data_IF_356977884374
#
_entry.id   IF_356977884374
#
_cell.length_a   1.000
_cell.length_b   1.000
_cell.length_c   1.000
_cell.angle_alpha   90.00
_cell.angle_beta   90.00
_cell.angle_gamma   90.00
#
_symmetry.space_group_name_H-M   'P 1'
#
loop_
_entity.id
_entity.type
_entity.pdbx_description
1 polymer ?
#
# COMPACT_ATOMS: atom_id res chain seq x y z
N UNK A 1 -10.86 16.09 3.75
CA UNK A 1 -9.55 16.51 3.40
C UNK A 1 -8.73 15.21 2.59
N UNK A 2 -8.09 15.44 1.17
CA UNK A 2 -7.68 14.15 0.40
C UNK A 2 -6.08 13.90 0.92
N UNK A 3 -5.85 12.82 1.68
CA UNK A 3 -4.97 11.81 1.56
C UNK A 3 -4.78 11.42 1.13
N UNK A 4 -3.11 10.89 0.14
CA UNK A 4 -2.70 9.70 -0.47
C UNK A 4 -1.96 8.78 1.04
N UNK A 5 -2.77 7.87 0.60
CA UNK A 5 -2.44 6.78 1.83
C UNK A 5 -1.18 5.42 0.44
N UNK A 6 -0.39 5.37 1.02
CA UNK A 6 0.63 4.29 0.64
C UNK A 6 0.94 3.17 1.33
N UNK A 7 0.83 1.92 1.20
CA UNK A 7 0.87 0.58 1.79
C UNK A 7 1.94 0.27 1.33
N UNK A 8 3.11 -0.23 1.38
CA UNK A 8 4.31 -1.19 1.61
C UNK A 8 4.08 -1.77 2.66
N UNK A 9 5.69 -2.48 3.15
CA UNK A 9 6.31 -2.77 4.45
C UNK A 9 5.65 -2.15 5.67
N UNK A 10 5.57 -1.20 5.02
CA UNK A 10 4.96 0.54 6.35
C UNK A 10 4.33 0.70 5.11
N UNK A 11 3.09 1.57 5.99
CA UNK A 11 2.02 2.70 5.23
C UNK A 11 2.87 3.70 5.56
N UNK A 12 2.97 4.42 4.47
CA UNK A 12 2.75 5.80 4.60
C UNK A 12 1.58 6.91 4.39
N UNK A 13 1.38 7.96 4.72
CA UNK A 13 0.56 8.86 5.01
C UNK A 13 0.97 10.12 4.51
N UNK A 14 0.52 10.54 3.49
CA UNK A 14 1.11 11.77 2.49
C UNK A 14 -0.45 12.48 2.87
N UNK A 15 -0.22 13.50 3.42
CA UNK A 15 -1.57 14.85 3.93
C UNK A 15 -1.72 15.65 2.82
N UNK A 16 -2.64 15.96 2.15
CA UNK A 16 -3.43 16.79 1.37
C UNK A 16 -2.25 18.38 1.35
N UNK A 17 -2.19 18.85 2.75
CA UNK A 17 -1.18 20.22 2.89
C UNK A 17 0.24 19.82 2.52
N UNK A 18 0.99 18.50 2.83
CA UNK A 18 2.16 18.37 1.93
C UNK A 18 2.38 17.88 0.80
N UNK A 19 1.31 17.54 0.56
CA UNK A 19 1.25 17.34 -1.08
C UNK A 19 1.26 18.35 -1.73
N UNK A 20 0.42 19.35 -1.16
CA UNK A 20 -0.16 20.88 -1.54
C UNK A 20 1.28 21.45 -2.02
N UNK A 21 2.39 21.39 -0.08
CA UNK A 21 3.11 21.93 -0.58
C UNK A 21 4.54 21.74 -1.11
N UNK A 22 4.34 20.60 -1.47
CA UNK A 22 5.64 19.31 -2.61
C UNK A 22 4.96 19.99 -3.79
N UNK A 23 3.85 19.83 -4.50
CA UNK A 23 3.64 20.57 -5.64
C UNK A 23 3.79 22.01 -5.77
N UNK A 24 3.55 22.79 -5.11
CA UNK A 24 3.93 24.16 -4.84
C UNK A 24 5.27 24.51 -5.04
N UNK A 25 6.63 23.61 -5.01
CA UNK A 25 7.68 23.85 -4.90
C UNK A 25 8.39 23.26 -6.56
N UNK A 26 7.62 22.27 -6.80
CA UNK A 26 7.80 22.30 -8.62
C UNK A 26 7.27 23.62 -9.48
N UNK A 27 6.31 24.63 -9.28
CA UNK A 27 6.08 25.97 -9.79
C UNK A 27 4.99 25.43 -11.23
N UNK A 28 4.23 24.04 -10.64
CA UNK A 28 3.36 23.66 -12.09
C UNK A 28 2.34 25.11 -12.43
N UNK A 29 1.92 24.97 -13.49
CA UNK A 29 1.25 25.53 -14.09
C UNK A 29 -0.30 25.06 -13.78
N UNK A 30 -0.90 24.57 -12.94
CA UNK A 30 -1.98 23.56 -12.93
C UNK A 30 -2.16 23.47 -11.20
N UNK A 31 -3.27 24.68 -10.63
CA UNK A 31 -3.56 24.75 -9.80
C UNK A 31 -3.76 22.99 -8.78
N UNK A 32 -3.16 22.57 -7.85
CA UNK A 32 -3.58 21.51 -6.99
C UNK A 32 -4.81 21.31 -6.38
N UNK A 33 -5.73 22.15 -6.40
CA UNK A 33 -7.10 21.71 -6.04
C UNK A 33 -7.83 21.23 -7.53
N UNK A 34 -7.56 21.31 -8.40
CA UNK A 34 -7.65 21.01 -9.89
C UNK A 34 -7.30 19.52 -10.08
N UNK A 35 -6.52 18.92 -9.54
CA UNK A 35 -5.61 17.62 -9.63
C UNK A 35 -6.87 16.67 -9.45
N UNK A 36 -6.50 15.29 -10.68
CA UNK A 36 -7.70 14.65 -10.10
C UNK A 36 -6.92 13.35 -9.47
N UNK A 37 -7.39 12.49 -8.38
CA UNK A 37 -7.50 11.50 -7.74
C UNK A 37 -6.03 10.56 -8.10
N UNK A 38 -5.79 10.54 -9.32
CA UNK A 38 -5.07 9.53 -9.87
C UNK A 38 -3.51 10.47 -10.08
N UNK A 39 -4.02 11.92 -9.91
CA UNK A 39 -2.69 12.71 -10.15
C UNK A 39 -2.19 12.64 -8.77
N UNK A 40 -2.67 12.79 -8.10
CA UNK A 40 -2.83 13.60 -6.58
C UNK A 40 -2.07 11.46 -6.31
N UNK A 41 -2.33 10.17 -6.81
CA UNK A 41 -1.36 9.26 -6.27
C UNK A 41 -0.19 9.64 -6.55
N UNK A 42 -0.22 9.71 -8.20
CA UNK A 42 0.90 9.75 -8.95
C UNK A 42 2.11 11.24 -8.27
N UNK A 43 1.57 11.88 -7.65
CA UNK A 43 2.30 13.15 -7.06
C UNK A 43 2.64 12.26 -5.42
N UNK A 44 1.96 11.88 -4.83
CA UNK A 44 2.26 11.17 -3.57
C UNK A 44 3.55 10.39 -4.00
N UNK A 45 3.30 9.44 -5.09
CA UNK A 45 4.40 8.66 -5.54
C UNK A 45 5.86 9.01 -5.83
N UNK A 46 6.02 10.14 -6.76
CA UNK A 46 6.85 11.15 -7.06
C UNK A 46 7.29 11.58 -5.85
N UNK A 47 6.50 12.20 -4.75
CA UNK A 47 7.34 12.47 -3.23
C UNK A 47 8.18 11.47 -2.56
N UNK A 48 7.48 10.06 -2.28
CA UNK A 48 8.00 8.82 -2.11
C UNK A 48 8.97 8.63 -2.66
N UNK A 49 9.25 8.59 -3.91
CA UNK A 49 10.42 8.39 -4.64
C UNK A 49 11.80 9.69 -4.74
N UNK A 50 11.28 10.74 -4.14
CA UNK A 50 12.18 11.74 -3.72
C UNK A 50 12.88 12.44 -2.51
N UNK A 51 12.02 11.64 -1.75
CA UNK A 51 12.24 11.92 -0.29
C UNK A 51 13.75 11.18 0.15
N UNK A 52 14.26 11.37 0.98
CA UNK A 52 15.39 11.17 2.03
C UNK A 52 14.61 9.98 3.10
N UNK A 53 15.59 9.56 3.20
CA UNK A 53 15.16 8.48 4.74
C UNK A 53 14.33 8.94 5.58
N UNK A 54 15.00 10.29 6.37
CA UNK A 54 14.55 11.26 7.28
C UNK A 54 13.32 11.81 7.25
N UNK A 55 13.07 11.96 6.03
CA UNK A 55 11.93 12.99 5.19
C UNK A 55 11.09 11.69 5.49
N UNK A 56 11.05 10.70 5.07
CA UNK A 56 9.84 9.71 5.13
C UNK A 56 9.38 9.39 6.26
N UNK A 57 10.51 8.99 7.22
CA UNK A 57 9.99 8.75 8.71
C UNK A 57 9.01 9.70 9.18
N UNK A 58 8.81 10.67 8.64
CA UNK A 58 7.79 12.06 8.94
C UNK A 58 6.52 11.31 8.52
N UNK A 59 6.43 10.44 7.86
CA UNK A 59 5.59 9.81 6.90
C UNK A 59 4.44 8.61 7.13
N UNK A 60 5.35 7.58 8.01
CA UNK A 60 4.68 6.17 8.58
C UNK A 60 4.47 6.68 9.36
N UNK A 61 2.99 5.15 9.19
CA UNK A 61 1.99 5.55 10.08
C UNK A 61 2.62 4.70 11.71
N UNK A 62 2.08 5.47 12.67
CA UNK A 62 2.79 5.57 13.82
C UNK A 62 3.83 5.46 14.46
N UNK A 63 4.56 6.33 13.16
CA UNK A 63 6.02 6.89 13.87
C UNK A 63 5.60 8.49 13.94
N UNK A 64 6.44 8.85 15.27
CA UNK A 64 6.44 10.57 15.78
C UNK A 64 4.94 11.08 16.00
N UNK A 65 4.16 11.70 15.36
CA UNK A 65 2.89 12.60 15.19
C UNK A 65 1.71 11.70 14.43
N UNK A 66 2.06 10.62 13.47
CA UNK A 66 1.11 10.20 12.29
C UNK A 66 -0.17 9.53 13.65
N UNK A 67 -1.27 9.85 13.24
CA UNK A 67 -2.19 8.92 13.50
C UNK A 67 -3.22 8.12 12.49
N UNK A 68 -3.57 7.30 13.09
CA UNK A 68 -4.77 6.39 12.36
C UNK A 68 -6.07 7.19 11.74
N UNK A 69 -6.10 8.17 12.39
CA UNK A 69 -7.51 9.13 11.88
C UNK A 69 -6.76 10.17 10.86
N UNK A 70 -5.90 10.05 10.16
CA UNK A 70 -5.18 10.43 8.56
C UNK A 70 -5.37 9.35 7.83
N UNK A 71 -5.32 8.35 7.58
CA UNK A 71 -5.83 7.35 7.21
C UNK A 71 -7.09 6.88 7.20
N UNK A 72 -7.93 7.23 7.90
CA UNK A 72 -9.36 6.80 8.30
C UNK A 72 -10.73 7.92 8.00
N UNK A 73 -11.50 7.47 6.73
CA UNK A 73 -12.65 7.89 5.88
C UNK A 73 -12.90 7.47 4.49
N UNK A 74 -13.78 7.80 3.67
CA UNK A 74 -14.18 7.38 2.75
C UNK A 74 -12.74 7.86 1.92
N UNK A 75 -13.13 6.22 0.85
CA UNK A 75 -11.45 5.84 -0.01
C UNK A 75 -12.55 6.72 -1.14
N UNK A 76 -11.36 6.92 -1.59
CA UNK A 76 -12.45 7.70 -3.37
C UNK A 76 -11.79 7.31 -4.07
N UNK A 77 -10.14 6.57 -4.39
CA UNK A 77 -10.36 5.88 -5.50
C UNK A 77 -9.25 5.27 -4.69
N UNK A 78 -8.67 3.72 -5.40
CA UNK A 78 -7.21 2.95 -5.31
C UNK A 78 -7.13 1.85 -6.33
N UNK A 79 -5.65 2.07 -6.29
CA UNK A 79 -4.78 1.82 -6.83
C UNK A 79 -4.12 0.17 -6.87
N UNK A 80 -4.29 -1.55 -7.13
CA UNK A 80 -4.04 -2.39 -6.13
C UNK A 80 -3.37 -3.12 -7.69
N UNK A 81 -2.76 -2.66 -8.50
CA UNK A 81 -2.70 -2.91 -10.13
C UNK A 81 -1.11 -3.16 -10.04
N UNK A 82 -0.19 -3.44 -8.91
CA UNK A 82 1.12 -3.61 -8.47
C UNK A 82 1.24 -4.34 -7.34
N UNK A 83 2.43 -5.17 -7.44
CA UNK A 83 2.44 -6.14 -6.60
C UNK A 83 2.99 -5.92 -5.30
N UNK A 84 3.94 -4.72 -5.00
CA UNK A 84 4.50 -4.36 -3.73
C UNK A 84 3.61 -3.26 -3.31
N UNK A 85 3.25 -2.54 -3.77
CA UNK A 85 2.23 -1.19 -3.70
C UNK A 85 0.95 -1.49 -3.68
N UNK A 86 -0.03 -0.67 -2.95
CA UNK A 86 -1.22 -0.17 -3.08
C UNK A 86 -1.21 1.58 -2.37
N UNK A 87 -1.83 2.13 -3.86
CA UNK A 87 -2.12 3.46 -3.67
C UNK A 87 -3.85 3.46 -2.91
N UNK A 88 -4.13 4.54 -2.54
CA UNK A 88 -5.62 4.72 -2.14
C UNK A 88 -5.15 6.37 -1.98
N UNK A 89 -6.65 7.08 -2.15
CA UNK A 89 -7.05 8.55 -2.19
C UNK A 89 -8.24 8.43 -0.62
N UNK A 90 -7.94 9.01 0.27
CA UNK A 90 -9.11 8.55 1.21
C UNK A 90 -9.52 10.21 1.67
N UNK A 91 -11.12 10.64 1.60
CA UNK A 91 -11.23 11.71 2.61
C UNK A 91 -11.04 11.63 3.62
N UNK A 92 -10.95 11.88 4.54
CA UNK A 92 -10.62 11.97 5.70
C UNK A 92 -11.75 12.68 6.69
N UNK A 93 -12.09 13.67 5.96
CA UNK A 93 -13.54 14.44 6.66
C UNK A 93 -14.71 13.57 6.46
N UNK A 94 -15.47 12.66 5.72
CA UNK A 94 -16.49 11.74 5.60
C UNK A 94 -15.90 10.53 6.15
N UNK A 95 -17.00 10.05 7.47
CA UNK A 95 -17.08 8.92 7.68
C UNK A 95 -16.86 7.97 7.12
N UNK A 96 -16.45 6.86 6.71
CA UNK A 96 -16.10 5.74 5.58
C UNK A 96 -15.15 4.80 5.83
N UNK A 97 -15.78 3.52 5.35
CA UNK A 97 -15.14 2.05 5.97
C UNK A 97 -13.75 2.43 5.46
N UNK A 98 -12.96 1.61 6.66
CA UNK A 98 -11.37 1.54 6.47
C UNK A 98 -11.25 0.78 5.31
N UNK A 99 -10.22 1.40 3.92
CA UNK A 99 -9.93 0.05 3.06
C UNK A 99 -9.74 -1.20 4.04
N UNK A 100 -9.85 -2.20 3.01
CA UNK A 100 -9.51 -3.38 2.91
C UNK A 100 -8.73 -3.71 2.44
N UNK A 101 -7.23 -4.12 3.00
CA UNK A 101 -5.95 -4.64 2.99
C UNK A 101 -5.32 -4.53 1.66
N UNK A 102 -4.19 -4.10 1.47
CA UNK A 102 -3.11 -5.02 0.77
C UNK A 102 -2.58 -5.85 1.86
N UNK A 103 -2.10 -6.81 1.67
CA UNK A 103 -1.04 -7.76 2.48
C UNK A 103 -0.06 -7.81 1.68
N UNK A 104 0.88 -7.15 2.15
CA UNK A 104 2.65 -7.37 1.95
C UNK A 104 2.86 -8.81 1.87
N UNK A 105 3.31 -8.99 0.82
CA UNK A 105 3.37 -10.67 1.16
C UNK A 105 2.19 -11.61 0.61
N UNK A 106 1.69 -11.24 -0.91
CA UNK A 106 1.10 -12.13 -1.50
C UNK A 106 1.85 -13.54 -1.60
N UNK A 107 2.39 -13.76 0.04
CA UNK A 107 2.80 -15.21 0.38
C UNK A 107 1.36 -16.49 0.01
N UNK A 108 0.74 -16.75 -0.53
CA UNK A 108 0.58 -18.32 0.13
C UNK A 108 0.96 -19.48 0.86
N UNK A 109 0.76 -18.82 2.19
CA UNK A 109 1.80 -19.73 2.84
C UNK A 109 0.89 -21.65 2.78
N UNK A 110 2.06 -22.09 2.28
CA UNK A 110 1.77 -24.09 1.82
C UNK A 110 1.75 -24.38 2.85
N UNK A 111 1.08 -25.50 3.38
CA UNK A 111 1.80 -26.34 4.75
C UNK A 111 1.67 -28.36 3.85
N UNK A 112 2.73 -28.94 3.49
CA UNK A 112 2.53 -30.26 3.44
C UNK A 112 1.92 -31.17 4.42
N UNK A 113 0.76 -31.94 3.80
CA UNK A 113 0.08 -32.50 4.62
C UNK A 113 1.49 -33.55 5.54
N UNK A 114 2.24 -34.43 5.06
CA UNK A 114 3.29 -35.17 5.21
C UNK A 114 4.26 -35.25 6.06
N UNK A 115 4.73 -34.31 5.72
CA UNK A 115 5.93 -33.70 6.79
C UNK A 115 5.74 -32.37 7.44
N UNK A 116 4.53 -31.64 7.19
CA UNK A 116 4.20 -30.40 8.11
C UNK A 116 5.02 -29.38 8.00
N UNK A 117 5.57 -28.97 6.87
CA UNK A 117 6.92 -28.27 6.08
C UNK A 117 5.66 -26.92 5.56
N UNK A 118 6.45 -25.77 6.24
CA UNK A 118 5.48 -24.92 5.54
C UNK A 118 6.49 -23.92 5.09
N UNK A 119 5.93 -23.62 3.47
CA UNK A 119 6.45 -22.45 2.97
C UNK A 119 5.59 -21.47 2.02
N UNK A 120 6.61 -20.83 1.36
CA UNK A 120 5.90 -19.38 0.90
C UNK A 120 6.02 -19.42 -0.50
N UNK A 121 4.78 -18.73 -1.32
CA UNK A 121 4.93 -18.81 -2.84
C UNK A 121 4.56 -17.57 -2.95
N UNK A 122 5.06 -16.29 -3.64
CA UNK A 122 4.42 -15.18 -4.11
C UNK A 122 3.90 -15.29 -5.67
N UNK A 123 3.74 -16.29 -6.10
CA UNK A 123 2.89 -16.47 -7.58
C UNK A 123 1.15 -17.13 -7.33
N UNK A 124 0.34 -16.44 -7.76
CA UNK A 124 -1.47 -16.42 -7.16
C UNK A 124 -1.62 -17.22 -8.51
N UNK A 125 -0.41 -17.69 -9.73
CA UNK A 125 -1.13 -18.02 -11.04
C UNK A 125 -0.98 -19.67 -10.93
N UNK A 126 0.00 -20.15 -10.18
CA UNK A 126 0.27 -21.36 -10.38
C UNK A 126 -0.94 -22.37 -9.75
N UNK A 127 -1.70 -22.75 -10.49
CA UNK A 127 -2.57 -24.10 -10.22
C UNK A 127 -1.88 -25.01 -9.04
N UNK A 128 -2.30 -24.78 -8.12
CA UNK A 128 -2.10 -25.59 -6.80
C UNK A 128 -2.07 -26.69 -6.81
N UNK A 129 -2.57 -27.84 -7.16
CA UNK A 129 -2.92 -28.72 -7.89
C UNK A 129 -1.24 -29.65 -8.16
N UNK A 130 -0.51 -28.60 -8.89
CA UNK A 130 0.92 -29.19 -9.16
C UNK A 130 2.18 -29.15 -8.29
N UNK A 131 1.57 -28.36 -7.11
CA UNK A 131 2.64 -28.33 -6.24
C UNK A 131 3.37 -29.35 -5.14
N UNK A 132 4.20 -29.84 -5.19
CA UNK A 132 4.97 -30.69 -4.25
C UNK A 132 5.29 -29.99 -3.10
N UNK A 133 5.99 -30.43 -1.84
CA UNK A 133 6.39 -30.19 -0.72
C UNK A 133 8.40 -30.36 -1.31
N UNK A 134 8.76 -29.43 -0.98
CA UNK A 134 10.61 -29.57 -1.40
C UNK A 134 10.98 -30.21 -0.22
N UNK A 135 10.09 -30.73 0.75
CA UNK A 135 11.30 -31.74 1.82
C UNK A 135 10.65 -32.53 1.87
N UNK A 136 9.94 -33.32 1.23
CA UNK A 136 9.56 -34.46 1.20
C UNK A 136 8.72 -35.50 -0.20
N UNK A 137 8.42 -33.91 -1.40
CA UNK A 137 7.59 -34.27 -2.54
C UNK A 137 6.45 -34.79 -2.24
N UNK A 138 5.50 -34.59 -0.97
CA UNK A 138 4.32 -35.18 -0.33
C UNK A 138 3.35 -33.95 -1.01
N UNK A 139 1.66 -33.62 -1.03
CA UNK A 139 0.81 -33.24 -1.51
C UNK A 139 1.01 -32.16 -0.33
N UNK A 140 0.53 -30.63 -1.00
CA UNK A 140 0.72 -29.52 0.23
C UNK A 140 -0.98 -28.93 -0.20
N UNK A 141 -1.34 -28.12 0.95
CA UNK A 141 -2.55 -27.24 0.96
C UNK A 141 -2.36 -25.80 1.45
N UNK A 142 -3.12 -25.25 1.02
CA UNK A 142 -2.86 -23.76 1.26
C UNK A 142 -4.05 -23.37 2.76
N UNK A 143 -3.42 -22.83 3.30
CA UNK A 143 -3.92 -22.43 4.78
C UNK A 143 -4.99 -21.39 4.99
#
# INVERSE_FOLDING_TARGET
>A
MKNVIIHKIVTFIFTEEQLRGYWNKQKPAVNFDSLTNKQLMKLAEDMLHHSSHSQLEQHILDHGWRTKDEKEGLVLEEDESREDIHVEVVDTSIPGRTSHKLFIDRLTELTCDSCQFSFYLRELHTDGTKLSCPSCGGPVNEK
#
